data_IF_310377249047
#
_entry.id   IF_310377249047
#
_cell.length_a   1.000
_cell.length_b   1.000
_cell.length_c   1.000
_cell.angle_alpha   90.00
_cell.angle_beta   90.00
_cell.angle_gamma   90.00
#
_symmetry.space_group_name_H-M   'P 1'
#
loop_
_entity.id
_entity.type
_entity.pdbx_description
1 polymer ?
#
# COMPACT_ATOMS: atom_id res chain seq x y z
N UNK A 1 22.10 -14.18 30.49
CA UNK A 1 21.67 -15.26 30.74
C UNK A 1 21.49 -15.63 29.98
N UNK A 2 21.06 -17.17 29.44
CA UNK A 2 19.82 -17.80 28.66
C UNK A 2 18.76 -17.41 28.45
N UNK A 3 18.28 -17.38 29.82
CA UNK A 3 16.86 -17.52 30.15
C UNK A 3 15.79 -16.02 29.79
N UNK A 4 17.07 -14.72 29.65
CA UNK A 4 16.70 -13.29 30.06
C UNK A 4 16.69 -12.97 28.34
N UNK A 5 17.34 -13.38 27.26
CA UNK A 5 17.43 -13.74 25.69
C UNK A 5 16.13 -14.04 25.51
N UNK A 6 15.73 -15.04 25.77
CA UNK A 6 14.54 -15.91 25.41
C UNK A 6 13.27 -14.87 25.57
N UNK A 7 13.26 -14.67 27.23
CA UNK A 7 12.13 -13.79 27.53
C UNK A 7 11.95 -12.46 26.66
N UNK A 8 13.32 -11.76 26.34
CA UNK A 8 13.27 -10.72 25.97
C UNK A 8 12.77 -10.82 24.43
N UNK A 9 13.10 -12.02 24.06
CA UNK A 9 12.66 -12.55 22.29
C UNK A 9 11.11 -12.76 22.09
N UNK A 10 10.71 -13.61 23.48
CA UNK A 10 9.28 -14.06 23.31
C UNK A 10 8.76 -12.60 23.83
N UNK A 11 8.59 -11.68 24.82
CA UNK A 11 8.13 -10.58 24.82
C UNK A 11 8.60 -9.59 23.20
N UNK A 12 9.33 -9.34 22.94
CA UNK A 12 9.02 -8.54 21.89
C UNK A 12 8.20 -9.14 20.53
N UNK A 13 8.20 -10.40 20.18
CA UNK A 13 7.83 -11.23 19.20
C UNK A 13 5.89 -10.75 20.02
N UNK A 14 5.54 -10.80 21.13
CA UNK A 14 4.18 -10.95 21.55
C UNK A 14 3.76 -9.58 21.32
N UNK A 15 4.52 -8.35 21.56
CA UNK A 15 3.92 -7.11 21.84
C UNK A 15 4.25 -6.78 20.16
N UNK A 16 5.10 -7.25 19.06
CA UNK A 16 4.38 -7.25 17.64
C UNK A 16 3.56 -7.58 17.25
N UNK A 17 3.07 -8.72 17.47
CA UNK A 17 1.79 -9.56 17.31
C UNK A 17 0.62 -8.52 18.26
N UNK A 18 0.54 -7.91 18.93
CA UNK A 18 0.05 -7.42 19.50
C UNK A 18 -0.14 -5.99 18.80
N UNK A 19 0.31 -5.17 18.08
CA UNK A 19 0.74 -3.95 17.27
C UNK A 19 -0.08 -4.44 15.50
N UNK A 20 0.13 -5.58 15.61
CA UNK A 20 -0.23 -5.82 14.35
C UNK A 20 -2.51 -5.78 14.66
N UNK A 21 -2.69 -6.70 15.79
CA UNK A 21 -3.81 -7.11 16.37
C UNK A 21 -4.90 -5.40 16.54
N UNK A 22 -4.03 -4.70 16.71
CA UNK A 22 -4.57 -3.18 17.48
C UNK A 22 -4.81 -2.88 16.28
N UNK A 23 -4.03 -3.09 15.32
CA UNK A 23 -4.42 -2.10 14.13
C UNK A 23 -5.68 -2.58 13.20
N UNK A 24 -5.82 -3.70 13.11
CA UNK A 24 -6.95 -4.69 12.58
C UNK A 24 -8.37 -4.39 13.36
N UNK A 25 -8.03 -4.60 14.92
CA UNK A 25 -9.17 -4.19 15.48
C UNK A 25 -9.80 -2.23 15.54
N UNK A 26 -8.89 -1.43 15.11
CA UNK A 26 -9.11 -0.03 14.45
C UNK A 26 -9.96 0.05 13.40
N UNK A 27 -8.95 -0.39 12.25
CA UNK A 27 -9.77 -0.74 10.88
C UNK A 27 -11.21 -1.11 11.54
N UNK A 28 -11.34 -2.42 11.66
CA UNK A 28 -12.90 -2.94 12.01
C UNK A 28 -13.62 -2.31 12.50
N UNK A 29 -13.18 -1.41 13.78
CA UNK A 29 -13.61 -0.65 14.25
C UNK A 29 -14.58 0.92 13.41
N UNK A 30 -13.54 1.32 12.44
CA UNK A 30 -13.82 2.67 11.68
C UNK A 30 -14.46 1.64 10.91
N UNK A 31 -14.74 0.74 10.06
CA UNK A 31 -15.28 0.19 9.17
C UNK A 31 -16.48 -0.13 9.81
N UNK A 32 -16.99 -0.87 10.87
CA UNK A 32 -17.92 -0.96 10.88
C UNK A 32 -19.01 0.16 11.91
N UNK A 33 -18.03 1.26 12.73
CA UNK A 33 -18.84 2.46 13.45
C UNK A 33 -19.07 3.77 12.32
N UNK A 34 -18.27 4.10 11.58
CA UNK A 34 -18.33 4.78 10.50
C UNK A 34 -19.17 4.41 9.71
N UNK A 35 -19.52 3.51 9.15
CA UNK A 35 -20.10 3.12 7.58
C UNK A 35 -18.76 3.10 6.54
N UNK A 36 -17.45 3.25 6.73
CA UNK A 36 -16.78 3.45 5.78
C UNK A 36 -16.32 1.94 4.63
N UNK A 37 -17.43 2.55 3.78
CA UNK A 37 -17.27 1.60 2.84
C UNK A 37 -15.50 1.17 2.02
N UNK A 38 -15.13 0.11 2.69
CA UNK A 38 -13.85 0.34 2.18
C UNK A 38 -13.76 0.09 0.62
N UNK A 39 -14.66 -0.29 -0.01
CA UNK A 39 -14.78 0.01 -1.97
C UNK A 39 -14.73 1.54 -2.15
N UNK A 40 -15.57 2.51 -1.61
CA UNK A 40 -15.72 3.98 -1.37
C UNK A 40 -14.09 4.48 -1.90
N UNK A 41 -13.09 4.31 -0.62
CA UNK A 41 -11.51 4.31 -0.95
C UNK A 41 -10.89 3.96 -2.31
N UNK A 42 -11.15 3.07 -2.73
CA UNK A 42 -11.06 2.64 -4.19
C UNK A 42 -11.62 3.29 -5.36
N UNK A 43 -12.59 4.03 -4.72
CA UNK A 43 -13.65 4.61 -6.15
C UNK A 43 -12.88 6.19 -6.26
N UNK A 44 -12.28 6.72 -5.22
CA UNK A 44 -11.42 7.54 -5.47
C UNK A 44 -10.20 7.94 -6.05
N UNK A 45 -10.11 8.09 -7.46
CA UNK A 45 -8.97 8.37 -8.62
C UNK A 45 -7.88 8.93 -7.96
N UNK A 46 -7.63 9.33 -7.65
CA UNK A 46 -6.50 10.35 -6.84
C UNK A 46 -5.88 9.29 -5.74
N UNK A 47 -7.01 8.89 -4.57
CA UNK A 47 -6.50 7.42 -3.89
C UNK A 47 -5.40 6.81 -4.30
N UNK A 48 -6.37 5.98 -5.58
CA UNK A 48 -5.59 4.92 -6.39
C UNK A 48 -4.63 5.05 -7.23
N UNK A 49 -4.35 6.62 -7.78
CA UNK A 49 -3.12 7.05 -8.23
C UNK A 49 -2.10 7.26 -7.07
N UNK A 50 -1.98 7.76 -6.04
CA UNK A 50 -1.36 7.82 -4.82
C UNK A 50 -1.28 5.79 -4.17
N UNK A 51 -1.89 5.33 -4.18
CA UNK A 51 -1.50 4.32 -3.91
C UNK A 51 -0.70 3.06 -4.91
N UNK A 52 -0.93 3.60 -6.41
CA UNK A 52 -0.09 3.21 -6.88
C UNK A 52 1.17 3.37 -7.21
N UNK A 53 1.39 4.63 -6.99
CA UNK A 53 3.32 5.18 -6.77
C UNK A 53 3.69 4.65 -5.58
N UNK A 54 2.88 4.49 -4.81
CA UNK A 54 3.48 4.19 -3.48
C UNK A 54 4.17 2.59 -3.46
N UNK A 55 2.70 2.28 -3.73
CA UNK A 55 3.27 0.27 -4.14
C UNK A 55 4.19 0.28 -5.23
N UNK A 56 4.64 0.86 -6.09
CA UNK A 56 5.66 1.65 -7.12
C UNK A 56 6.95 1.39 -6.73
N UNK A 57 6.54 2.19 -5.45
CA UNK A 57 8.13 3.10 -5.15
C UNK A 57 8.59 1.87 -4.10
N UNK A 58 7.70 1.37 -3.18
CA UNK A 58 7.97 -0.01 -2.50
C UNK A 58 8.75 -1.10 -3.03
N UNK A 59 8.10 -1.81 -4.38
CA UNK A 59 8.37 -2.53 -5.59
C UNK A 59 10.06 -1.89 -6.12
N UNK A 60 10.30 -0.89 -6.23
CA UNK A 60 11.41 -0.30 -6.38
C UNK A 60 12.76 -0.38 -5.77
N UNK A 61 12.20 -0.39 -4.11
CA UNK A 61 12.89 -0.22 -2.68
C UNK A 61 13.54 -2.16 -2.88
N UNK A 62 12.53 -3.04 -3.08
CA UNK A 62 12.70 -4.22 -3.27
C UNK A 62 13.44 -4.69 -4.33
N UNK A 63 14.02 -3.93 -5.34
CA UNK A 63 14.99 -4.54 -6.21
C UNK A 63 15.91 -4.15 -5.60
N UNK A 64 16.05 -3.21 -4.87
CA UNK A 64 17.60 -2.46 -4.37
C UNK A 64 17.88 -1.16 -5.54
N UNK A 65 16.87 -0.53 -6.37
CA UNK A 65 16.81 0.33 -7.42
C UNK A 65 17.82 1.52 -6.64
N UNK A 66 16.78 1.85 -5.12
CA UNK A 66 17.59 3.09 -4.35
C UNK A 66 17.07 1.80 -2.79
N UNK A 67 17.72 2.54 -1.82
CA UNK A 67 17.85 2.35 -0.66
C UNK A 67 17.07 3.10 0.18
N UNK A 68 15.97 2.76 0.30
CA UNK A 68 15.45 3.59 1.20
C UNK A 68 16.32 3.96 2.76
N UNK A 69 16.80 5.36 2.64
CA UNK A 69 17.34 5.76 3.91
C UNK A 69 16.20 4.35 5.34
N UNK A 70 16.64 3.11 5.87
CA UNK A 70 16.28 3.01 6.91
C UNK A 70 15.60 3.97 7.30
N UNK A 71 14.03 4.50 7.67
CA UNK A 71 13.83 5.91 8.85
C UNK A 71 14.16 4.44 9.55
N UNK A 72 15.07 4.33 10.34
CA UNK A 72 15.36 4.42 12.17
C UNK A 72 14.12 5.00 12.33
N UNK A 73 12.83 4.45 12.20
CA UNK A 73 11.84 4.57 13.16
C UNK A 73 12.31 4.47 14.57
N UNK A 74 12.90 5.10 15.14
CA UNK A 74 13.32 5.44 16.20
C UNK A 74 12.03 6.41 16.67
N UNK A 75 10.63 5.99 16.31
CA UNK A 75 9.66 6.62 16.08
C UNK A 75 9.54 7.04 17.80
N UNK A 76 9.48 8.08 18.01
CA UNK A 76 9.50 8.83 19.59
C UNK A 76 11.06 7.63 20.26
N UNK A 77 11.94 8.42 20.67
CA UNK A 77 13.05 8.81 21.28
C UNK A 77 12.82 7.94 22.33
N UNK A 78 11.70 6.65 22.55
CA UNK A 78 11.21 5.72 23.52
C UNK A 78 12.39 5.03 24.12
N UNK A 79 12.38 5.30 24.83
CA UNK A 79 13.93 4.75 25.64
C UNK A 79 13.53 3.29 26.15
N UNK A 80 12.32 2.22 25.70
CA UNK A 80 12.06 0.86 26.13
C UNK A 80 11.75 0.45 24.46
N UNK A 81 12.39 -0.57 24.71
CA UNK A 81 12.46 -1.70 23.50
C UNK A 81 11.02 -2.18 23.52
N UNK A 82 9.87 -2.42 24.28
CA UNK A 82 9.13 -2.82 24.48
C UNK A 82 7.87 -1.92 23.40
N UNK A 83 7.98 -0.60 24.09
CA UNK A 83 7.34 0.03 22.27
C UNK A 83 7.61 0.46 21.70
N UNK A 84 8.84 0.36 21.35
CA UNK A 84 9.26 0.35 20.07
C UNK A 84 8.66 -1.23 19.31
N UNK A 85 8.74 -2.32 20.10
CA UNK A 85 7.99 -3.36 18.86
C UNK A 85 6.85 -3.45 18.44
N UNK A 86 6.05 -2.80 19.73
CA UNK A 86 4.72 -2.78 19.26
C UNK A 86 4.45 -1.63 17.99
N UNK A 87 5.27 -0.41 18.01
CA UNK A 87 5.15 0.79 16.81
C UNK A 87 5.29 0.17 15.71
N UNK A 88 6.53 -0.81 15.95
CA UNK A 88 7.14 -1.40 15.03
C UNK A 88 5.84 -2.49 14.02
N UNK A 89 5.19 -3.15 14.78
CA UNK A 89 4.12 -4.15 14.22
C UNK A 89 3.04 -3.26 13.62
N UNK A 90 2.53 -2.34 14.53
CA UNK A 90 1.86 -1.21 13.78
C UNK A 90 1.91 -0.85 12.48
N UNK A 91 2.89 -0.14 12.56
CA UNK A 91 3.28 0.75 11.11
C UNK A 91 3.92 -0.02 10.35
N UNK A 92 4.61 -1.37 10.53
CA UNK A 92 4.56 -2.98 9.51
C UNK A 92 3.40 -2.67 8.65
N UNK A 93 2.20 -3.27 9.63
CA UNK A 93 1.02 -3.02 9.22
C UNK A 93 0.36 -2.21 8.37
N UNK A 94 0.46 -0.68 8.91
CA UNK A 94 -0.18 0.27 7.92
C UNK A 94 0.27 0.57 6.70
N UNK A 95 1.82 -0.01 6.66
CA UNK A 95 2.26 -0.14 5.39
C UNK A 95 2.29 -1.21 4.64
N UNK A 96 1.70 -2.12 5.41
CA UNK A 96 1.28 -3.66 4.39
C UNK A 96 -0.32 -3.24 3.98
N UNK A 97 -1.08 -2.99 4.39
CA UNK A 97 -2.33 -2.38 4.19
C UNK A 97 -2.74 -2.06 2.79
N UNK A 98 -1.93 -1.05 2.29
CA UNK A 98 -2.35 -0.95 0.56
C UNK A 98 -1.96 -1.96 -0.22
N UNK A 99 -0.88 -3.07 -0.12
CA UNK A 99 -0.74 -3.80 -1.11
C UNK A 99 -1.54 -5.31 -0.64
N UNK A 100 -2.23 -5.49 0.39
CA UNK A 100 -3.22 -6.29 0.75
C UNK A 100 -4.82 -5.85 0.44
N UNK A 101 -5.02 -4.61 0.21
CA UNK A 101 -6.23 -4.56 -0.44
C UNK A 101 -6.47 -5.34 -1.92
N UNK A 102 -5.84 -4.95 -2.60
CA UNK A 102 -6.96 -5.60 -3.45
C UNK A 102 -6.92 -7.25 -4.16
N UNK A 103 -5.66 -7.81 -2.99
CA UNK A 103 -6.15 -9.63 -2.29
C UNK A 103 -7.47 -9.64 -1.50
N UNK A 104 -7.51 -8.86 -0.40
CA UNK A 104 -8.30 -9.07 0.19
C UNK A 104 -9.72 -7.76 0.11
N UNK A 105 -9.62 -6.93 -0.80
CA UNK A 105 -10.48 -6.42 -1.10
C UNK A 105 -12.14 -6.95 -1.35
N UNK A 106 -11.98 -8.39 -2.09
CA UNK A 106 -13.59 -8.75 -1.78
C UNK A 106 -14.11 -9.94 -0.72
N UNK A 107 -13.08 -10.17 0.06
CA UNK A 107 -13.74 -10.81 1.72
C UNK A 107 -13.82 -9.37 2.38
N UNK A 108 -12.91 -8.23 2.27
CA UNK A 108 -13.27 -6.92 3.42
C UNK A 108 -14.71 -6.27 2.90
N UNK A 109 -14.83 -6.56 1.38
CA UNK A 109 -15.75 -5.82 1.48
C UNK A 109 -16.98 -6.54 1.27
N UNK A 110 -17.11 -7.76 1.13
CA UNK A 110 -18.03 -8.58 1.77
C UNK A 110 -18.53 -8.34 3.12
N UNK A 111 -18.11 -8.60 3.82
CA UNK A 111 -17.57 -8.11 5.59
C UNK A 111 -17.88 -7.11 5.66
N UNK A 112 -17.86 -5.91 5.42
CA UNK A 112 -17.78 -4.42 5.41
C UNK A 112 -19.71 -4.13 5.54
N UNK A 113 -20.46 -5.28 4.47
CA UNK A 113 -22.11 -5.38 4.18
C UNK A 113 -22.97 -6.51 5.70
N UNK A 114 -21.81 -6.73 6.46
CA UNK A 114 -22.41 -7.77 7.49
C UNK A 114 -22.49 -7.03 8.80
N UNK A 115 -22.90 -7.51 9.79
CA UNK A 115 -23.60 -6.76 11.29
C UNK A 115 -22.12 -6.84 11.64
N UNK A 116 -22.13 -5.80 12.71
CA UNK A 116 -20.86 -5.13 13.35
C UNK A 116 -19.71 -6.57 13.86
N UNK A 117 -20.70 -7.67 14.67
CA UNK A 117 -19.78 -8.76 15.22
C UNK A 117 -19.26 -9.28 14.31
N UNK A 118 -19.39 -9.47 12.42
CA UNK A 118 -19.20 -10.53 11.84
C UNK A 118 -17.67 -9.58 11.22
N UNK A 119 -18.00 -7.99 10.87
CA UNK A 119 -17.12 -7.75 10.53
C UNK A 119 -15.80 -7.56 11.56
N UNK A 120 -16.21 -7.44 12.84
CA UNK A 120 -15.15 -7.54 14.01
C UNK A 120 -14.19 -9.05 14.11
N UNK A 121 -14.98 -10.22 13.69
CA UNK A 121 -14.80 -11.50 13.51
C UNK A 121 -13.91 -11.88 12.54
N UNK A 122 -14.05 -11.27 11.00
CA UNK A 122 -13.41 -11.47 10.17
C UNK A 122 -11.96 -10.25 10.18
N UNK A 123 -12.04 -9.06 10.42
CA UNK A 123 -11.04 -8.56 10.87
C UNK A 123 -9.57 -8.96 11.30
N UNK A 124 -10.49 -9.56 12.83
CA UNK A 124 -9.23 -9.78 13.97
C UNK A 124 -9.35 -11.48 13.16
N UNK A 125 -9.79 -12.22 12.92
CA UNK A 125 -9.09 -13.40 12.23
C UNK A 125 -8.06 -12.90 11.36
N UNK A 126 -8.25 -12.05 10.83
CA UNK A 126 -7.31 -11.64 9.75
C UNK A 126 -5.91 -11.22 10.21
N UNK A 127 -6.16 -10.54 11.39
CA UNK A 127 -4.96 -10.06 12.09
C UNK A 127 -4.51 -10.87 12.81
N UNK A 128 -5.15 -12.37 13.08
CA UNK A 128 -4.31 -13.34 13.92
C UNK A 128 -3.71 -14.01 12.87
N UNK A 129 -4.10 -13.96 11.66
CA UNK A 129 -3.58 -15.14 10.65
C UNK A 129 -2.15 -14.16 10.49
N UNK A 130 -1.81 -12.94 10.47
CA UNK A 130 -0.87 -12.50 10.15
C UNK A 130 0.13 -12.37 11.39
N UNK A 131 -0.53 -12.63 12.53
CA UNK A 131 0.31 -12.04 13.85
C UNK A 131 0.78 -13.89 13.96
N UNK A 132 0.24 -14.69 13.15
CA UNK A 132 0.49 -15.82 13.62
C UNK A 132 1.80 -16.37 13.91
N UNK A 133 3.04 -16.00 12.63
CA UNK A 133 4.18 -16.68 12.63
C UNK A 133 4.71 -16.10 14.13
N UNK A 134 4.69 -14.84 14.02
CA UNK A 134 5.36 -14.65 15.69
C UNK A 134 4.78 -14.97 16.55
N UNK A 135 3.44 -15.24 17.06
CA UNK A 135 2.95 -16.25 17.72
C UNK A 135 3.56 -17.05 17.96
N UNK A 136 3.18 -17.82 16.76
CA UNK A 136 4.49 -19.29 17.16
C UNK A 136 5.95 -19.45 17.53
N UNK A 137 6.72 -18.03 16.78
CA UNK A 137 8.14 -18.43 17.64
C UNK A 137 7.63 -17.36 19.00
N UNK A 138 6.61 -16.88 19.38
CA UNK A 138 7.33 -16.51 21.18
C UNK A 138 6.83 -17.64 21.58
N UNK A 139 6.23 -18.51 21.13
CA UNK A 139 5.66 -20.08 22.15
C UNK A 139 6.40 -20.74 21.76
N UNK A 140 7.22 -21.48 20.93
CA UNK A 140 8.50 -22.31 20.53
C UNK A 140 9.75 -21.57 20.42
N UNK A 141 10.34 -20.62 20.69
CA UNK A 141 11.13 -20.61 20.25
C UNK A 141 12.70 -21.23 19.32
N UNK A 142 12.49 -22.23 19.59
CA UNK A 142 13.27 -23.37 18.67
C UNK A 142 12.29 -23.46 17.44
N UNK A 143 11.51 -23.41 16.87
CA UNK A 143 11.03 -22.90 15.89
C UNK A 143 12.00 -22.29 14.66
N UNK A 144 12.52 -21.03 15.40
CA UNK A 144 13.55 -19.89 15.05
C UNK A 144 14.57 -21.18 14.35
N UNK A 145 15.28 -22.07 14.96
CA UNK A 145 16.02 -23.04 14.54
C UNK A 145 15.61 -23.63 13.20
N UNK A 146 14.47 -23.96 12.73
CA UNK A 146 14.13 -24.76 11.54
C UNK A 146 14.47 -23.45 10.36
N UNK A 147 14.39 -22.27 10.52
CA UNK A 147 14.01 -21.03 9.96
C UNK A 147 15.44 -21.56 9.13
N UNK A 148 15.60 -20.95 8.02
CA UNK A 148 17.23 -20.96 7.25
C UNK A 148 18.00 -19.84 7.75
N UNK A 149 18.70 -19.59 8.16
CA UNK A 149 19.34 -18.62 8.53
C UNK A 149 19.69 -17.10 7.37
N UNK A 150 19.44 -16.21 7.58
CA UNK A 150 19.50 -15.08 6.65
C UNK A 150 20.57 -15.22 5.90
N UNK A 151 20.26 -15.36 4.29
CA UNK A 151 21.22 -15.25 3.50
C UNK A 151 20.93 -15.05 2.48
N UNK A 152 21.66 -15.64 0.98
CA UNK A 152 21.39 -15.96 0.03
C UNK A 152 19.78 -15.48 -0.78
N UNK A 153 19.12 -16.61 0.03
CA UNK A 153 17.60 -17.16 0.30
C UNK A 153 16.53 -15.75 0.29
N UNK A 154 17.19 -14.94 1.41
CA UNK A 154 16.41 -14.31 1.43
C UNK A 154 16.46 -12.71 0.71
N UNK A 155 17.58 -12.91 -0.21
CA UNK A 155 17.46 -11.77 -1.34
C UNK A 155 16.75 -12.43 -2.48
N UNK A 156 16.64 -13.83 -2.58
CA UNK A 156 15.51 -13.94 -3.53
C UNK A 156 14.28 -13.96 -2.81
N UNK A 157 13.73 -14.04 -1.78
CA UNK A 157 12.44 -13.61 -1.27
C UNK A 157 11.97 -12.51 -0.97
N UNK A 158 12.65 -11.32 -0.93
CA UNK A 158 12.85 -10.01 -1.25
C UNK A 158 12.33 -9.09 -2.51
N UNK A 159 13.16 -10.44 -3.75
CA UNK A 159 12.78 -10.03 -5.11
C UNK A 159 11.61 -10.54 -5.74
N UNK A 160 11.35 -11.83 -4.93
CA UNK A 160 10.02 -12.21 -5.49
C UNK A 160 8.56 -11.40 -5.35
N UNK A 161 8.26 -10.88 -3.78
CA UNK A 161 8.21 -9.87 -3.17
C UNK A 161 7.61 -8.90 -4.02
N UNK A 162 9.07 -8.01 -4.60
CA UNK A 162 9.15 -7.35 -5.51
C UNK A 162 8.28 -7.12 -6.52
N UNK A 163 8.41 -8.02 -7.34
CA UNK A 163 7.85 -8.87 -8.20
C UNK A 163 6.14 -8.91 -8.22
N UNK A 164 5.65 -9.44 -7.00
CA UNK A 164 3.79 -9.35 -6.13
C UNK A 164 3.59 -8.00 -6.62
N UNK A 165 4.17 -7.09 -5.76
CA UNK A 165 4.66 -5.48 -5.68
C UNK A 165 4.14 -4.86 -7.46
N UNK A 166 5.06 -5.24 -8.17
CA UNK A 166 5.03 -4.38 -9.52
C UNK A 166 3.88 -5.41 -10.43
N UNK A 167 3.24 -6.52 -10.04
CA UNK A 167 1.85 -6.82 -10.46
C UNK A 167 1.18 -5.71 -9.68
N UNK A 168 0.73 -5.79 -8.64
CA UNK A 168 -0.09 -5.05 -8.23
C UNK A 168 -0.48 -3.55 -8.47
N UNK A 169 1.18 -3.31 -9.01
CA UNK A 169 1.02 -1.85 -9.53
C UNK A 169 0.20 -2.30 -10.18
N UNK A 170 0.74 -2.59 -11.98
CA UNK A 170 -0.02 -2.83 -13.34
C UNK A 170 -1.42 -3.24 -12.89
N UNK A 171 -1.97 -4.14 -12.08
CA UNK A 171 -3.43 -4.16 -11.71
C UNK A 171 -4.06 -3.00 -11.23
N UNK A 172 -3.37 -1.63 -10.03
CA UNK A 172 -4.12 -0.86 -9.93
C UNK A 172 -4.37 0.14 -11.14
N UNK A 173 -3.02 0.07 -12.20
CA UNK A 173 -3.17 1.27 -13.34
C UNK A 173 -4.31 0.32 -14.04
N UNK A 174 -4.46 -0.68 -13.99
CA UNK A 174 -5.64 -1.06 -15.02
C UNK A 174 -6.97 -1.01 -14.87
N UNK A 175 -7.08 -0.60 -13.67
CA UNK A 175 -8.20 0.25 -12.78
C UNK A 175 -8.30 1.57 -13.47
N UNK A 176 -7.73 2.54 -13.47
CA UNK A 176 -7.41 4.30 -13.59
C UNK A 176 -8.08 4.08 -14.98
N UNK A 177 -9.34 5.67 -15.02
CA UNK A 177 -9.55 5.84 -16.27
C UNK A 177 -8.73 5.80 -17.49
N UNK A 178 -8.85 5.25 -18.54
CA UNK A 178 -7.97 5.54 -20.08
C UNK A 178 -7.33 6.81 -20.42
N UNK A 179 -8.20 8.09 -20.05
CA UNK A 179 -7.43 9.38 -19.89
C UNK A 179 -6.54 9.29 -19.49
N UNK A 180 -6.19 9.19 -17.92
CA UNK A 180 -5.41 9.39 -17.15
C UNK A 180 -4.09 8.28 -16.96
N UNK A 181 -4.45 6.82 -17.90
CA UNK A 181 -3.29 6.04 -17.66
C UNK A 181 -2.15 6.41 -18.51
N UNK A 182 -2.07 7.19 -19.37
CA UNK A 182 -1.14 7.74 -19.80
C UNK A 182 0.18 8.70 -19.10
N UNK A 183 -0.45 9.80 -18.72
CA UNK A 183 -0.16 10.21 -17.53
C UNK A 183 0.90 9.32 -16.21
N UNK A 184 0.11 8.30 -15.81
CA UNK A 184 0.18 7.23 -14.79
C UNK A 184 1.28 6.80 -15.54
N UNK A 185 1.86 6.41 -16.50
CA UNK A 185 2.59 5.92 -16.97
C UNK A 185 4.09 6.91 -17.22
N UNK A 186 3.57 7.76 -17.38
CA UNK A 186 4.48 8.60 -17.62
C UNK A 186 5.16 9.46 -16.11
N UNK A 187 4.46 9.35 -14.96
CA UNK A 187 4.30 9.78 -13.59
C UNK A 187 5.60 8.28 -13.27
N UNK A 188 5.06 6.98 -13.43
CA UNK A 188 5.80 5.90 -12.55
C UNK A 188 7.45 6.00 -13.24
N UNK A 189 7.64 6.51 -14.45
CA UNK A 189 9.05 6.43 -15.26
C UNK A 189 9.72 7.53 -14.78
N UNK A 190 8.93 8.72 -14.31
CA UNK A 190 9.63 9.99 -13.51
C UNK A 190 10.31 9.53 -12.34
N UNK A 191 9.15 8.83 -11.33
CA UNK A 191 9.40 8.39 -10.40
C UNK A 191 10.69 7.17 -10.20
N UNK A 192 10.53 6.12 -11.21
CA UNK A 192 11.17 5.41 -11.29
C UNK A 192 12.74 5.63 -11.37
N UNK A 193 12.88 6.88 -12.18
CA UNK A 193 14.18 7.83 -12.39
C UNK A 193 14.46 8.71 -11.83
N UNK A 194 14.06 9.25 -10.71
CA UNK A 194 13.67 9.70 -9.39
C UNK A 194 14.39 8.50 -8.19
N UNK A 195 13.97 7.73 -8.10
CA UNK A 195 14.19 6.57 -7.32
C UNK A 195 15.58 6.36 -7.87
N UNK A 196 16.29 5.81 -9.22
CA UNK A 196 17.53 5.35 -9.23
C UNK A 196 18.32 6.97 -9.27
N UNK A 197 18.08 7.72 -9.59
CA UNK A 197 19.22 9.28 -9.20
C UNK A 197 19.37 9.08 -7.96
N UNK A 198 18.50 9.24 -6.94
CA UNK A 198 18.48 8.89 -5.56
C UNK A 198 19.21 8.23 -5.02
N UNK A 199 19.32 6.91 -5.38
CA UNK A 199 20.08 5.50 -5.37
C UNK A 199 21.80 5.94 -5.04
N UNK A 200 21.54 6.25 -6.83
CA UNK A 200 23.33 6.50 -7.38
C UNK A 200 23.68 7.23 -6.91
N UNK A 201 22.99 8.43 -6.68
CA UNK A 201 24.28 9.82 -6.14
C UNK A 201 23.71 10.03 -4.75
N UNK A 202 22.86 10.13 -4.34
CA UNK A 202 22.17 10.14 -2.81
C UNK A 202 22.26 9.38 -1.80
N UNK A 203 22.96 7.80 -2.04
CA UNK A 203 23.51 6.59 -0.88
C UNK A 203 24.24 7.36 0.11
N UNK A 204 23.97 6.37 0.58
CA UNK A 204 24.89 6.64 2.22
C UNK A 204 26.14 7.17 2.01
N UNK A 205 27.14 7.32 1.33
CA UNK A 205 28.31 7.90 1.02
C UNK A 205 28.37 9.15 0.41
N UNK A 206 27.36 9.44 0.25
CA UNK A 206 27.19 11.12 -0.38
C UNK A 206 27.11 11.85 0.88
N UNK A 207 27.66 13.35 0.54
CA UNK A 207 27.84 14.58 1.11
C UNK A 207 26.93 15.45 1.54
N UNK A 208 26.47 16.16 2.64
CA UNK A 208 25.57 16.56 3.00
C UNK A 208 24.84 17.15 1.87
N UNK A 209 25.62 18.53 1.86
CA UNK A 209 24.94 19.07 0.05
C UNK A 209 24.17 18.26 -1.26
N UNK A 210 25.12 17.14 -1.30
CA UNK A 210 24.62 16.20 -2.37
C UNK A 210 23.64 15.47 -2.48
N UNK A 211 23.13 14.57 -0.93
CA UNK A 211 21.92 14.07 -0.32
C UNK A 211 20.78 15.41 -0.41
N UNK A 212 20.98 16.87 0.09
CA UNK A 212 20.00 17.71 -0.03
C UNK A 212 19.60 17.86 -1.92
N UNK A 213 20.49 18.27 -2.48
CA UNK A 213 20.08 18.38 -3.78
C UNK A 213 19.66 17.21 -4.81
N UNK A 214 20.00 16.12 -4.55
CA UNK A 214 19.23 15.40 -5.18
C UNK A 214 18.18 14.39 -4.75
N UNK A 215 17.85 14.80 -3.29
CA UNK A 215 16.82 14.90 -2.88
C UNK A 215 15.23 15.58 -3.29
N UNK A 216 15.90 16.92 -3.53
CA UNK A 216 15.50 18.16 -3.71
C UNK A 216 14.81 18.14 -5.18
N UNK A 217 15.44 17.38 -6.35
CA UNK A 217 15.53 17.15 -7.64
C UNK A 217 14.39 16.06 -7.22
N UNK A 218 14.77 14.66 -6.74
CA UNK A 218 13.75 14.11 -6.73
C UNK A 218 11.99 14.02 -6.91
N UNK A 219 12.45 15.21 -5.31
CA UNK A 219 10.93 15.90 -5.08
C UNK A 219 10.07 16.95 -6.03
N UNK A 220 11.22 17.68 -6.65
CA UNK A 220 10.57 18.45 -7.66
C UNK A 220 10.03 17.59 -9.01
N UNK A 221 11.11 16.50 -9.33
CA UNK A 221 10.10 15.63 -10.76
C UNK A 221 9.55 14.94 -10.23
N UNK A 222 9.39 14.59 -9.08
CA UNK A 222 7.70 13.90 -8.72
C UNK A 222 6.59 14.70 -8.13
N UNK A 223 6.88 15.82 -7.88
CA UNK A 223 5.68 16.53 -7.57
C UNK A 223 5.35 17.05 -8.68
N UNK A 224 6.15 17.26 -9.53
CA UNK A 224 5.84 18.43 -10.83
C UNK A 224 5.48 17.35 -11.81
N UNK A 225 5.55 15.82 -11.81
CA UNK A 225 4.98 14.62 -12.78
C UNK A 225 3.16 14.51 -11.99
N UNK A 226 3.12 14.69 -10.89
CA UNK A 226 1.77 14.62 -9.97
C UNK A 226 0.83 15.44 -10.37
N UNK A 227 1.83 16.81 -10.15
CA UNK A 227 1.17 18.11 -10.69
C UNK A 227 0.41 18.06 -12.19
N UNK A 228 1.29 17.52 -12.72
CA UNK A 228 0.71 17.64 -14.50
C UNK A 228 -0.25 16.36 -14.50
N UNK A 229 -0.10 15.57 -13.79
CA UNK A 229 -1.15 14.20 -14.00
C UNK A 229 -2.51 14.47 -13.07
N UNK A 230 -2.30 15.42 -12.26
CA UNK A 230 -3.90 16.04 -11.72
C UNK A 230 -4.48 16.90 -12.23
N UNK A 231 -4.20 17.91 -13.65
CA UNK A 231 -4.84 18.46 -14.02
C UNK A 231 -5.93 17.70 -15.16
N UNK A 232 -7.27 18.20 -15.19
CA UNK A 232 -8.46 17.72 -15.77
C UNK A 232 -7.89 17.55 -17.35
N UNK A 233 -7.96 15.88 -17.78
CA UNK A 233 -7.85 16.02 -19.09
C UNK A 233 -8.95 16.41 -19.89
N UNK A 234 -8.29 16.98 -21.02
CA UNK A 234 -9.57 17.95 -21.87
C UNK A 234 -10.69 16.95 -22.03
N UNK A 235 -11.78 17.49 -22.09
CA UNK A 235 -13.16 16.79 -21.48
C UNK A 235 -13.52 15.62 -22.81
N UNK A 236 -13.68 14.61 -22.39
CA UNK A 236 -13.99 13.63 -23.61
C UNK A 236 -15.42 14.28 -24.41
N UNK A 237 -15.82 13.92 -25.51
CA UNK A 237 -16.99 14.18 -26.44
C UNK A 237 -18.24 14.21 -25.16
N UNK A 238 -18.90 15.47 -25.43
CA UNK A 238 -20.05 15.76 -24.83
C UNK A 238 -20.99 14.64 -24.33
N UNK A 239 -20.71 13.60 -23.57
CA UNK A 239 -21.68 12.65 -22.81
C UNK A 239 -22.84 13.29 -22.19
N UNK A 240 -24.14 13.25 -22.87
CA UNK A 240 -24.92 13.56 -21.92
C UNK A 240 -25.34 12.31 -20.99
N UNK A 241 -25.89 12.72 -19.85
CA UNK A 241 -26.63 11.87 -19.05
C UNK A 241 -27.88 11.18 -19.55
N UNK A 242 -28.20 9.89 -20.04
CA UNK A 242 -29.18 9.75 -20.41
C UNK A 242 -30.66 9.93 -19.55
N UNK A 243 -31.41 10.44 -20.43
CA UNK A 243 -32.72 11.14 -20.24
C UNK A 243 -33.58 10.11 -21.11
N UNK A 244 -34.68 9.74 -20.82
CA UNK A 244 -35.62 8.82 -21.85
C UNK A 244 -36.26 9.75 -22.45
N UNK A 245 -36.39 11.15 -22.03
CA UNK A 245 -37.49 12.01 -22.67
C UNK A 245 -36.94 12.43 -24.25
N UNK A 246 -35.32 13.03 -23.42
CA UNK A 246 -34.29 13.54 -25.09
C UNK A 246 -34.03 12.20 -25.42
N UNK A 247 -33.72 10.85 -25.25
CA UNK A 247 -33.64 9.68 -25.77
C UNK A 247 -34.77 9.71 -27.20
N UNK A 248 -35.91 9.78 -26.37
CA UNK A 248 -37.12 9.49 -27.70
C UNK A 248 -37.22 10.57 -28.57
N UNK A 249 -36.82 11.47 -27.97
CA UNK A 249 -36.93 12.81 -28.63
C UNK A 249 -35.77 12.82 -29.76
N UNK A 250 -34.77 12.21 -30.05
CA UNK A 250 -33.60 11.96 -31.10
C UNK A 250 -33.82 11.08 -31.48
N UNK A 251 -34.34 9.39 -31.15
CA UNK A 251 -34.22 8.36 -31.77
C UNK A 251 -34.90 8.01 -32.79
N UNK A 252 -35.30 9.16 -33.74
CA UNK A 252 -35.65 9.29 -35.33
C UNK A 252 -34.51 10.62 -36.31
N UNK A 253 -33.72 11.38 -35.20
CA UNK A 253 -33.18 12.31 -36.15
C UNK A 253 -31.80 12.14 -36.58
N UNK A 254 -31.14 11.55 -35.28
CA UNK A 254 -29.67 11.33 -35.29
C UNK A 254 -28.91 10.11 -35.24
N UNK A 255 -28.02 9.47 -35.78
CA UNK A 255 -27.50 7.94 -34.97
C UNK A 255 -27.16 8.31 -33.31
N UNK A 256 -27.64 6.99 -32.62
CA UNK A 256 -27.73 7.76 -30.84
C UNK A 256 -26.81 6.33 -30.68
N UNK A 257 -25.94 6.79 -29.44
CA UNK A 257 -25.35 5.49 -29.00
C UNK A 257 -25.46 5.60 -27.46
N UNK A 258 -26.27 5.06 -26.73
CA UNK A 258 -26.03 4.17 -25.32
C UNK A 258 -25.45 3.35 -24.79
N UNK A 259 -24.46 4.47 -23.92
CA UNK A 259 -23.50 3.54 -23.24
C UNK A 259 -23.59 3.32 -21.89
N UNK A 260 -23.57 1.71 -21.03
CA UNK A 260 -24.06 1.43 -19.90
C UNK A 260 -22.68 1.12 -19.40
N UNK A 261 -21.66 2.08 -18.83
CA UNK A 261 -20.64 1.98 -18.02
C UNK A 261 -20.85 1.89 -16.31
N UNK A 262 -19.79 2.02 -15.65
CA UNK A 262 -19.67 2.05 -14.29
C UNK A 262 -18.16 2.27 -13.67
N UNK A 263 -17.90 2.92 -13.04
CA UNK A 263 -16.16 3.54 -12.74
C UNK A 263 -15.39 2.37 -12.35
N UNK A 264 -16.60 1.42 -12.30
CA UNK A 264 -15.41 0.09 -11.71
C UNK A 264 -15.43 -1.15 -13.37
N UNK A 265 -16.13 -0.61 -14.54
CA UNK A 265 -16.71 -1.52 -14.92
C UNK A 265 -15.18 -1.84 -16.05
#
# INVERSE_FOLDING_TARGET
TEGQRLAHFREHNVLFAAGILTWFLVLAFCVGALGLAWGGLFQNTHLVYGLLILVFLLSLSLFDVFTLPVLDFKVGASRNPKTQAYLTGLVATLLATPCSGPLLGGVLGWAALQPLPVIVAVFTATGIGMALPYLVLAVWPGAARILPKPGAWTGIMERLVGFFLMGTAVYLLSILPESQRLAALVTLLVCALAAWIWGHWGGLRASGPQKLFTGALALLMVSGSIWWSVQPAPEPAPWETFRADTFRSLLKKEPLMVEFTADWC
#
